data_IF_751201361180
#
_entry.id   IF_751201361180
#
_cell.length_a   1.000
_cell.length_b   1.000
_cell.length_c   1.000
_cell.angle_alpha   90.00
_cell.angle_beta   90.00
_cell.angle_gamma   90.00
#
_symmetry.space_group_name_H-M   'P 1'
#
loop_
_entity.id
_entity.type
_entity.pdbx_description
1 polymer ?
#
# COMPACT_ATOMS: atom_id res chain seq x y z
N UNK A 1 -7.36 -0.56 -16.12
CA UNK A 1 -8.00 -0.72 -14.76
C UNK A 1 -7.84 0.47 -13.60
N UNK A 2 -8.71 1.26 -13.83
CA UNK A 2 -8.66 2.64 -13.40
C UNK A 2 -9.12 3.03 -11.82
N UNK A 3 -10.16 2.08 -11.33
CA UNK A 3 -10.82 1.87 -10.34
C UNK A 3 -9.64 1.33 -8.84
N UNK A 4 -8.48 0.54 -9.25
CA UNK A 4 -7.68 -0.10 -8.09
C UNK A 4 -6.78 1.44 -8.18
N UNK A 5 -6.09 1.69 -8.78
CA UNK A 5 -5.59 3.32 -8.46
C UNK A 5 -5.88 3.96 -8.14
N UNK A 6 -7.00 4.53 -8.15
CA UNK A 6 -8.18 5.69 -7.67
C UNK A 6 -8.17 5.12 -6.13
N UNK A 7 -8.75 4.02 -5.84
CA UNK A 7 -8.62 3.48 -4.41
C UNK A 7 -7.56 3.58 -3.69
N UNK A 8 -6.13 3.02 -4.20
CA UNK A 8 -4.72 3.41 -3.79
C UNK A 8 -4.43 4.78 -3.60
N UNK A 9 -4.91 5.65 -4.23
CA UNK A 9 -5.03 7.29 -4.11
C UNK A 9 -5.96 7.70 -3.54
N UNK A 10 -6.51 6.94 -3.43
CA UNK A 10 -7.66 7.63 -1.97
C UNK A 10 -7.22 7.70 -0.33
N UNK A 11 -6.73 6.06 -0.61
CA UNK A 11 -6.38 5.40 1.03
C UNK A 11 -5.42 6.69 1.35
N UNK A 12 -4.24 6.55 0.00
CA UNK A 12 -2.56 7.54 0.50
C UNK A 12 -3.39 8.66 0.43
N UNK A 13 -4.17 9.19 0.03
CA UNK A 13 -4.84 10.91 1.05
C UNK A 13 -5.55 10.75 2.60
N UNK A 14 -5.82 9.34 2.61
CA UNK A 14 -6.62 9.40 4.23
C UNK A 14 -5.16 9.58 5.23
N UNK A 15 -3.76 8.44 4.75
CA UNK A 15 -2.86 8.69 5.43
C UNK A 15 -2.28 9.88 5.62
N UNK A 16 -2.28 10.65 4.16
CA UNK A 16 -1.99 12.42 4.68
C UNK A 16 -2.43 12.69 5.51
N UNK A 17 -3.42 13.05 5.42
CA UNK A 17 -4.88 13.45 6.18
C UNK A 17 -4.25 13.15 7.72
N UNK A 18 -3.68 12.04 7.99
CA UNK A 18 -3.39 11.45 9.16
C UNK A 18 -2.39 11.81 9.74
N UNK A 19 -1.67 13.00 8.87
CA UNK A 19 -0.13 13.09 8.94
C UNK A 19 0.67 11.75 8.54
N UNK A 20 0.43 11.40 8.40
CA UNK A 20 1.71 10.68 7.38
C UNK A 20 2.43 11.32 5.96
N UNK A 21 3.21 11.59 6.13
CA UNK A 21 3.51 12.80 4.79
C UNK A 21 4.36 11.81 3.48
N UNK A 22 3.90 12.35 2.62
CA UNK A 22 4.67 12.21 1.08
C UNK A 22 4.17 10.49 0.61
N UNK A 23 3.07 9.96 1.31
CA UNK A 23 2.62 8.86 1.43
C UNK A 23 2.13 8.50 -0.07
N UNK A 24 2.39 7.46 -1.15
CA UNK A 24 1.67 7.49 -2.81
C UNK A 24 0.69 6.30 -3.03
N UNK A 25 0.06 6.44 -3.96
CA UNK A 25 -0.62 5.15 -4.67
C UNK A 25 0.33 3.86 -4.47
N UNK A 26 1.38 4.20 -5.02
CA UNK A 26 1.85 3.03 -5.06
C UNK A 26 2.94 2.58 -4.22
N UNK A 27 2.96 3.16 -3.38
CA UNK A 27 3.11 2.40 -1.99
C UNK A 27 2.24 1.53 -1.15
N UNK A 28 0.89 2.38 -1.25
CA UNK A 28 -0.15 1.42 -0.59
C UNK A 28 -0.50 -0.31 -1.65
N UNK A 29 -0.53 0.53 -2.64
CA UNK A 29 -0.26 -0.80 -3.95
C UNK A 29 1.05 -2.01 -3.32
N UNK A 30 2.29 -1.47 -3.52
CA UNK A 30 3.22 -2.50 -2.87
C UNK A 30 3.05 -2.82 -1.65
N UNK A 31 2.80 -2.22 -0.47
CA UNK A 31 2.64 -2.56 0.51
C UNK A 31 1.22 -3.60 0.50
N UNK A 32 -0.10 -3.36 -0.20
CA UNK A 32 -1.14 -4.44 -0.09
C UNK A 32 -0.65 -5.96 -1.26
N UNK A 33 0.24 -5.55 -2.02
CA UNK A 33 0.43 -6.80 -2.95
C UNK A 33 1.38 -7.26 -2.67
N UNK A 34 1.97 -7.08 -2.01
CA UNK A 34 3.13 -8.02 -1.07
C UNK A 34 2.49 -9.28 -0.42
N UNK A 35 1.41 -9.69 -0.43
CA UNK A 35 0.50 -10.64 0.19
C UNK A 35 -0.17 -11.39 -0.90
N UNK A 36 0.31 -11.31 -2.02
CA UNK A 36 -0.36 -12.05 -3.03
C UNK A 36 0.47 -12.37 -3.98
N UNK A 37 1.53 -12.19 -3.81
CA UNK A 37 2.76 -13.08 -4.59
C UNK A 37 3.02 -14.21 -4.96
N UNK A 38 1.88 -15.36 -4.20
CA UNK A 38 1.78 -16.76 -4.85
C UNK A 38 0.15 -16.79 -5.51
N UNK A 39 -0.39 -15.70 -5.63
CA UNK A 39 -1.73 -15.50 -6.16
C UNK A 39 -2.61 -14.27 -5.64
N UNK A 40 -3.36 -13.91 -6.93
CA UNK A 40 -4.34 -13.22 -7.00
C UNK A 40 -5.85 -13.66 -5.98
N UNK A 41 -6.33 -12.59 -5.01
CA UNK A 41 -7.34 -12.30 -4.59
C UNK A 41 -8.72 -12.36 -5.26
N UNK A 42 -9.61 -12.65 -4.60
CA UNK A 42 -10.97 -11.91 -5.28
C UNK A 42 -10.62 -10.66 -5.13
N UNK A 43 -11.10 -9.69 -6.40
CA UNK A 43 -11.64 -8.39 -6.24
C UNK A 43 -12.13 -7.72 -5.02
N UNK A 44 -13.13 -8.48 -4.60
CA UNK A 44 -13.81 -7.96 -2.99
C UNK A 44 -12.86 -7.83 -1.79
N UNK A 45 -11.83 -8.74 -2.66
CA UNK A 45 -10.93 -8.62 -1.15
C UNK A 45 -10.30 -7.73 -1.36
N UNK A 46 -9.31 -8.11 -2.63
CA UNK A 46 -8.47 -6.84 -2.81
C UNK A 46 -8.81 -5.46 -2.24
N UNK A 47 -10.32 -5.03 -2.58
CA UNK A 47 -11.03 -3.59 -2.64
C UNK A 47 -11.39 -3.71 -1.04
N UNK A 48 -11.59 -4.82 -0.15
CA UNK A 48 -11.13 -4.53 1.34
C UNK A 48 -10.06 -4.14 2.06
N UNK A 49 -8.93 -5.15 1.57
CA UNK A 49 -7.84 -5.10 2.02
C UNK A 49 -7.16 -3.98 1.93
N UNK A 50 -7.23 -3.05 0.93
CA UNK A 50 -6.92 -1.31 0.69
C UNK A 50 -7.16 -0.52 1.42
N UNK A 51 -8.61 -0.82 1.42
CA UNK A 51 -9.82 0.19 2.13
C UNK A 51 -9.34 -0.27 3.65
N UNK A 52 -9.13 -1.08 3.99
CA UNK A 52 -8.52 -1.96 5.93
C UNK A 52 -7.65 -1.46 6.28
N UNK A 53 -6.56 -1.25 5.02
CA UNK A 53 -5.03 -1.05 5.39
C UNK A 53 -4.85 0.17 6.19
N UNK A 54 -4.63 -0.55 7.93
CA UNK A 54 -4.25 0.57 8.56
C UNK A 54 -2.56 1.11 8.61
N UNK A 55 -2.47 2.33 8.83
CA UNK A 55 -1.37 3.26 8.71
C UNK A 55 -0.24 2.37 9.53
N UNK A 56 -0.46 2.03 10.59
CA UNK A 56 0.63 1.16 11.75
C UNK A 56 1.40 0.12 10.47
N UNK A 57 -0.18 -0.94 10.19
CA UNK A 57 0.69 -2.28 9.32
C UNK A 57 1.72 -1.18 8.33
N UNK A 58 1.07 -0.29 7.41
CA UNK A 58 1.58 0.57 6.37
C UNK A 58 3.13 0.76 6.96
N UNK A 59 3.36 1.13 7.23
CA UNK A 59 4.41 2.24 8.00
C UNK A 59 6.00 0.81 8.30
N UNK A 60 4.87 -0.09 9.37
CA UNK A 60 6.37 -1.22 9.22
C UNK A 60 6.20 -1.72 8.17
N UNK A 61 5.56 -1.40 7.32
CA UNK A 61 6.30 -2.34 5.74
C UNK A 61 6.76 -1.24 5.22
N UNK A 62 6.45 0.09 5.22
CA UNK A 62 7.10 0.98 4.22
C UNK A 62 8.85 0.85 5.47
N UNK A 63 9.32 0.69 6.58
CA UNK A 63 10.36 0.67 7.18
C UNK A 63 10.94 -0.42 6.66
N UNK A 64 10.41 -1.56 6.39
CA UNK A 64 11.44 -2.60 6.48
C UNK A 64 11.65 -2.37 4.51
N UNK A 65 10.68 -2.02 3.85
CA UNK A 65 11.36 -1.71 2.55
C UNK A 65 12.51 -0.82 2.06
N UNK A 66 12.42 0.26 2.29
CA UNK A 66 13.45 1.41 2.59
C UNK A 66 14.61 0.53 2.83
N UNK A 67 14.90 -0.10 3.85
CA UNK A 67 16.31 -1.15 4.45
C UNK A 67 16.72 -2.17 3.11
N UNK A 68 15.38 -2.49 2.57
CA UNK A 68 15.41 -3.35 0.79
C UNK A 68 16.53 -2.48 0.13
N UNK A 69 16.64 -1.36 -0.05
CA UNK A 69 16.74 -0.53 -0.87
C UNK A 69 18.53 0.03 -0.62
N UNK A 70 19.42 -0.13 0.48
CA UNK A 70 20.44 -0.09 0.21
C UNK A 70 21.63 -0.90 0.02
N UNK A 71 21.98 -1.05 -1.63
CA UNK A 71 23.00 -1.88 -2.08
C UNK A 71 22.74 -2.90 -3.16
N UNK A 72 21.76 -2.54 -4.30
CA UNK A 72 21.62 -3.48 -5.71
C UNK A 72 22.22 -1.95 -6.71
N UNK A 73 23.64 -1.47 -6.95
CA UNK A 73 23.68 -1.33 -8.03
C UNK A 73 24.94 -1.84 -8.75
#
# INVERSE_FOLDING_TARGET
MQCIEDLCNSKAEEFRYYGYENVTGEQVWACVSENYRRGWPRLNRLVNDILSLKATRFMNWLMVSVYKTPGER
#
